data_IF_426803634866
#
_entry.id   IF_426803634866
#
_cell.length_a   1.000
_cell.length_b   1.000
_cell.length_c   1.000
_cell.angle_alpha   90.00
_cell.angle_beta   90.00
_cell.angle_gamma   90.00
#
_symmetry.space_group_name_H-M   'P 1'
#
loop_
_entity.id
_entity.type
_entity.pdbx_description
1 polymer ?
#
# COMPACT_ATOMS: atom_id res chain seq x y z
N UNK A 1 2.67 -34.77 -5.88
CA UNK A 1 2.25 -35.42 -4.49
C UNK A 1 3.24 -36.03 -3.93
N UNK A 2 3.67 -37.35 -4.14
CA UNK A 2 4.60 -38.05 -3.31
C UNK A 2 5.74 -37.56 -3.01
N UNK A 3 6.92 -36.53 -3.98
CA UNK A 3 7.89 -35.53 -3.60
C UNK A 3 7.95 -34.70 -1.82
N UNK A 4 6.14 -34.49 -2.16
CA UNK A 4 6.05 -33.16 -1.30
C UNK A 4 5.44 -34.04 0.02
N UNK A 5 4.66 -35.68 -0.10
CA UNK A 5 5.18 -36.12 1.15
C UNK A 5 6.00 -36.47 1.51
N UNK A 6 6.76 -37.03 1.22
CA UNK A 6 8.20 -37.56 1.15
C UNK A 6 9.19 -36.39 2.06
N UNK A 7 9.08 -35.21 1.61
CA UNK A 7 9.59 -34.09 1.93
C UNK A 7 9.07 -33.63 3.53
N UNK A 8 7.92 -34.02 3.85
CA UNK A 8 6.86 -33.52 4.97
C UNK A 8 7.39 -34.79 6.06
N UNK A 9 7.18 -35.73 5.40
CA UNK A 9 7.85 -36.79 6.47
C UNK A 9 9.82 -36.83 7.06
N UNK A 10 10.50 -36.56 6.04
CA UNK A 10 11.81 -36.38 6.20
C UNK A 10 12.24 -35.03 6.87
N UNK A 11 11.33 -34.27 6.83
CA UNK A 11 11.27 -32.55 7.60
C UNK A 11 10.08 -32.06 8.30
N UNK A 12 9.49 -32.59 9.01
CA UNK A 12 8.23 -32.37 9.78
C UNK A 12 8.33 -30.84 10.48
N UNK A 13 9.41 -30.06 10.56
CA UNK A 13 9.56 -28.71 11.31
C UNK A 13 9.75 -27.77 10.19
N UNK A 14 9.69 -27.90 8.56
CA UNK A 14 10.42 -27.48 7.58
C UNK A 14 9.23 -26.12 7.83
N UNK A 15 9.78 -24.93 8.40
CA UNK A 15 9.38 -23.71 8.19
C UNK A 15 9.36 -22.47 7.09
N UNK A 16 9.88 -22.97 5.95
CA UNK A 16 9.96 -22.26 4.52
C UNK A 16 9.82 -23.02 3.49
N UNK A 17 8.61 -22.13 2.64
CA UNK A 17 8.55 -23.06 1.06
C UNK A 17 8.77 -21.81 0.47
N UNK A 18 9.70 -22.29 -1.11
CA UNK A 18 9.56 -21.46 -1.86
C UNK A 18 9.07 -22.29 -3.28
N UNK A 19 8.32 -21.11 -3.93
CA UNK A 19 8.00 -21.77 -5.10
C UNK A 19 8.36 -20.70 -6.40
N UNK A 20 9.08 -21.61 -6.92
CA UNK A 20 9.76 -20.78 -8.27
C UNK A 20 9.22 -21.72 -9.28
N UNK A 21 9.41 -21.43 -10.41
CA UNK A 21 8.89 -22.08 -11.74
C UNK A 21 8.19 -23.04 -11.36
N UNK A 22 7.09 -23.24 -10.49
CA UNK A 22 6.27 -23.99 -10.39
C UNK A 22 5.65 -24.66 -11.45
N UNK A 23 6.03 -25.92 -11.63
CA UNK A 23 5.15 -26.69 -12.76
C UNK A 23 4.71 -26.35 -14.29
N UNK A 24 5.50 -26.66 -15.38
CA UNK A 24 4.79 -26.94 -16.58
C UNK A 24 3.45 -27.78 -15.80
N UNK A 25 2.20 -27.48 -15.28
CA UNK A 25 1.06 -28.46 -15.48
C UNK A 25 0.53 -27.98 -16.50
N UNK A 26 0.91 -29.54 -17.15
CA UNK A 26 -0.06 -29.59 -18.99
C UNK A 26 -1.25 -28.73 -18.65
N UNK A 27 -1.85 -28.61 -19.79
CA UNK A 27 -2.85 -27.37 -19.71
C UNK A 27 -4.63 -28.36 -18.89
N UNK A 28 -4.40 -29.71 -19.00
CA UNK A 28 -4.98 -30.81 -18.35
C UNK A 28 -5.30 -30.57 -17.17
N UNK A 29 -3.82 -30.71 -16.25
CA UNK A 29 -3.39 -31.10 -15.07
C UNK A 29 -4.01 -29.43 -13.99
N UNK A 30 -4.30 -28.26 -14.75
CA UNK A 30 -4.47 -27.24 -14.31
C UNK A 30 -5.43 -27.15 -13.23
N UNK A 31 -6.71 -28.47 -13.58
CA UNK A 31 -7.84 -28.30 -12.55
C UNK A 31 -7.23 -28.37 -10.61
N UNK A 32 -6.29 -29.21 -10.82
CA UNK A 32 -5.70 -29.91 -9.41
C UNK A 32 -4.97 -28.90 -8.85
N UNK A 33 -4.12 -27.87 -9.53
CA UNK A 33 -3.82 -27.11 -8.99
C UNK A 33 -3.95 -26.29 -7.53
N UNK A 34 -5.07 -25.62 -7.42
CA UNK A 34 -5.33 -25.20 -6.25
C UNK A 34 -6.03 -26.63 -4.94
N UNK A 35 -6.20 -27.60 -5.48
CA UNK A 35 -6.25 -28.71 -4.59
C UNK A 35 -4.34 -29.16 -4.31
N UNK A 36 -3.66 -29.33 -5.07
CA UNK A 36 -2.68 -29.71 -5.12
C UNK A 36 -1.70 -28.45 -4.16
N UNK A 37 -1.56 -26.97 -3.96
CA UNK A 37 -1.52 -26.35 -3.31
C UNK A 37 -1.88 -26.46 -1.60
N UNK A 38 -3.43 -26.61 -1.79
CA UNK A 38 -3.72 -26.97 -0.37
C UNK A 38 -3.34 -27.96 0.37
N UNK A 39 -3.33 -28.95 -0.49
CA UNK A 39 -3.13 -30.38 0.15
C UNK A 39 -1.27 -30.18 0.42
N UNK A 40 -0.64 -29.45 -0.30
CA UNK A 40 1.29 -29.15 0.07
C UNK A 40 0.85 -28.79 1.50
N UNK A 41 -0.02 -27.26 1.66
CA UNK A 41 0.16 -26.43 2.44
C UNK A 41 -0.32 -27.38 4.04
N UNK A 42 -1.14 -28.00 3.36
CA UNK A 42 -1.59 -29.39 4.81
C UNK A 42 -0.69 -30.08 4.84
N UNK A 43 0.72 -30.64 4.36
CA UNK A 43 1.62 -31.36 4.78
C UNK A 43 2.25 -30.70 5.68
N UNK A 44 2.68 -29.19 5.33
CA UNK A 44 3.48 -28.21 6.26
C UNK A 44 2.85 -27.56 7.06
N UNK A 45 2.58 -27.64 8.15
CA UNK A 45 1.23 -27.28 9.18
C UNK A 45 2.44 -25.87 9.94
N UNK A 46 3.78 -26.47 10.19
CA UNK A 46 4.88 -25.80 10.44
C UNK A 46 5.08 -24.43 9.72
N UNK A 47 4.80 -24.86 8.50
CA UNK A 47 5.56 -23.22 7.17
C UNK A 47 4.57 -22.13 7.91
N UNK A 48 5.25 -21.19 7.89
CA UNK A 48 5.71 -19.78 8.51
C UNK A 48 5.73 -18.81 7.14
N UNK A 49 6.97 -18.70 6.33
CA UNK A 49 7.42 -19.17 5.40
C UNK A 49 7.10 -19.30 4.18
N UNK A 50 6.23 -18.49 3.74
CA UNK A 50 5.50 -19.04 1.78
C UNK A 50 6.18 -17.95 0.69
N UNK A 51 6.69 -18.35 -0.24
CA UNK A 51 7.32 -17.58 -1.37
C UNK A 51 6.52 -18.19 -2.55
N UNK A 52 6.56 -17.57 -3.26
CA UNK A 52 5.38 -17.40 -4.85
C UNK A 52 5.92 -16.52 -6.00
N UNK A 53 5.98 -17.00 -7.39
CA UNK A 53 6.13 -16.62 -8.49
C UNK A 53 5.01 -16.01 -8.64
N UNK A 54 4.57 -14.61 -9.11
CA UNK A 54 2.90 -14.46 -9.80
C UNK A 54 2.30 -15.12 -10.73
N UNK A 55 3.35 -15.49 -11.92
CA UNK A 55 3.16 -17.30 -12.68
C UNK A 55 2.20 -17.94 -12.03
N UNK A 56 3.08 -18.43 -11.35
CA UNK A 56 2.40 -19.86 -10.63
C UNK A 56 0.91 -19.69 -10.03
N UNK A 57 0.79 -18.14 -8.98
CA UNK A 57 -0.40 -17.75 -8.79
C UNK A 57 -1.73 -17.58 -9.45
N UNK A 58 -1.49 -17.32 -10.95
CA UNK A 58 -2.22 -17.46 -11.98
C UNK A 58 -2.42 -18.55 -12.74
N UNK A 59 -1.51 -19.84 -12.08
CA UNK A 59 -1.90 -20.77 -12.81
C UNK A 59 -3.43 -21.79 -12.01
N UNK A 60 -2.89 -20.72 -10.65
CA UNK A 60 -4.04 -21.21 -9.25
C UNK A 60 -5.63 -20.63 -10.03
N UNK A 61 -5.23 -19.62 -10.87
CA UNK A 61 -6.45 -18.84 -10.77
C UNK A 61 -8.20 -19.47 -12.01
N UNK A 62 -7.75 -20.66 -12.22
CA UNK A 62 -8.91 -21.33 -13.46
C UNK A 62 -9.68 -21.92 -12.24
N UNK A 63 -9.80 -22.08 -10.80
CA UNK A 63 -10.76 -22.82 -10.51
C UNK A 63 -11.47 -22.08 -9.47
N UNK A 64 -12.65 -22.02 -9.38
CA UNK A 64 -13.51 -20.80 -8.54
C UNK A 64 -13.75 -21.18 -7.10
N UNK A 65 -12.79 -21.18 -6.45
CA UNK A 65 -12.72 -21.36 -4.80
C UNK A 65 -12.47 -19.99 -4.26
N UNK A 66 -13.35 -20.21 -3.16
CA UNK A 66 -13.56 -19.09 -2.48
C UNK A 66 -12.42 -18.28 -1.94
N UNK A 67 -11.25 -19.13 -1.62
CA UNK A 67 -10.06 -18.74 -0.54
C UNK A 67 -9.03 -19.19 -1.31
N UNK A 68 -8.36 -18.18 -1.44
CA UNK A 68 -7.27 -18.27 -2.05
C UNK A 68 -5.35 -18.58 -0.79
N UNK A 69 -6.16 -18.47 0.02
CA UNK A 69 -5.06 -19.16 1.54
C UNK A 69 -6.25 -19.59 2.12
N UNK A 70 -6.58 -21.05 2.59
CA UNK A 70 -7.30 -21.52 3.44
C UNK A 70 -6.74 -21.61 5.08
N UNK A 71 -7.60 -22.46 5.69
CA UNK A 71 -6.97 -23.02 7.13
C UNK A 71 -5.66 -23.63 6.88
N UNK A 72 -5.71 -24.29 6.07
CA UNK A 72 -4.22 -25.08 5.94
C UNK A 72 -3.20 -23.84 6.77
N UNK A 73 -3.00 -22.70 6.17
CA UNK A 73 -1.89 -21.18 6.25
C UNK A 73 -2.70 -20.92 7.26
N UNK A 74 -3.07 -21.47 8.56
CA UNK A 74 -3.26 -20.66 9.83
C UNK A 74 -2.07 -20.32 10.32
N UNK A 75 -0.54 -20.80 10.40
CA UNK A 75 0.54 -20.09 11.28
C UNK A 75 0.93 -19.44 9.99
N UNK A 76 1.06 -18.82 9.06
CA UNK A 76 1.67 -18.00 7.85
C UNK A 76 1.79 -16.87 8.41
N UNK A 77 2.74 -16.45 8.43
CA UNK A 77 3.84 -15.43 9.01
C UNK A 77 4.30 -14.18 8.23
N UNK A 78 4.70 -14.77 6.85
CA UNK A 78 5.49 -14.33 5.70
C UNK A 78 5.07 -14.26 4.67
N UNK A 79 4.47 -14.06 3.56
CA UNK A 79 4.16 -14.12 2.48
C UNK A 79 5.07 -13.25 1.66
N UNK A 80 5.44 -13.67 0.81
CA UNK A 80 6.83 -13.08 -0.53
C UNK A 80 5.70 -13.54 -1.97
N UNK A 81 5.29 -12.65 -2.48
CA UNK A 81 5.24 -12.57 -3.92
C UNK A 81 6.06 -11.71 -4.86
N UNK A 82 6.26 -12.76 -5.72
CA UNK A 82 7.78 -12.21 -6.48
C UNK A 82 7.57 -12.28 -8.35
N UNK A 83 7.93 -11.42 -8.86
CA UNK A 83 7.82 -11.35 -10.73
C UNK A 83 6.96 -10.56 -11.46
N UNK A 84 7.37 -10.36 -12.46
CA UNK A 84 6.23 -8.89 -13.41
C UNK A 84 4.81 -9.73 -13.74
N UNK A 85 4.12 -9.33 -13.49
CA UNK A 85 2.96 -9.86 -14.47
C UNK A 85 2.35 -8.77 -14.62
N UNK A 86 1.73 -8.96 -16.40
CA UNK A 86 0.44 -8.23 -16.80
C UNK A 86 -0.74 -8.80 -16.52
N UNK A 87 -1.53 -8.34 -16.02
CA UNK A 87 -3.08 -8.60 -16.00
C UNK A 87 -3.17 -9.51 -14.78
N UNK A 88 -2.83 -9.38 -13.30
CA UNK A 88 -2.91 -10.09 -12.26
C UNK A 88 -4.41 -9.92 -11.53
N UNK A 89 -5.12 -9.30 -11.98
CA UNK A 89 -6.20 -8.69 -11.45
C UNK A 89 -7.09 -9.84 -10.31
N UNK A 90 -6.89 -10.67 -10.98
CA UNK A 90 -7.73 -12.13 -10.34
C UNK A 90 -6.83 -11.87 -9.00
N UNK A 91 -5.13 -12.56 -8.83
CA UNK A 91 -4.77 -12.97 -7.92
C UNK A 91 -4.24 -11.51 -6.64
N UNK A 92 -4.20 -10.33 -7.26
CA UNK A 92 -5.08 -9.12 -6.63
C UNK A 92 -6.30 -9.20 -5.61
N UNK A 93 -7.42 -9.28 -6.21
CA UNK A 93 -8.30 -9.61 -5.90
C UNK A 93 -8.84 -10.47 -4.90
N UNK A 94 -7.98 -11.84 -4.77
CA UNK A 94 -7.89 -12.62 -3.81
C UNK A 94 -6.84 -13.04 -2.84
N UNK A 95 -5.83 -12.25 -2.94
CA UNK A 95 -5.60 -11.56 -1.86
C UNK A 95 -5.66 -10.87 -0.89
N UNK A 96 -6.36 -9.54 -1.36
CA UNK A 96 -6.81 -8.68 -1.03
C UNK A 96 -8.10 -9.35 -0.10
N UNK A 97 -8.89 -10.65 -0.81
CA UNK A 97 -10.08 -10.76 0.25
C UNK A 97 -9.41 -11.17 0.72
N UNK A 98 -7.96 -12.35 0.87
CA UNK A 98 -7.34 -13.00 1.86
C UNK A 98 -7.21 -11.61 3.45
N UNK A 99 -6.23 -10.59 2.77
CA UNK A 99 -5.84 -9.99 3.77
C UNK A 99 -6.95 -9.33 4.14
N UNK A 100 -8.02 -8.82 4.18
CA UNK A 100 -9.63 -8.79 4.44
C UNK A 100 -10.24 -9.36 5.20
N UNK A 101 -10.58 -10.74 5.24
CA UNK A 101 -10.93 -11.91 5.68
C UNK A 101 -11.12 -11.65 7.46
N UNK A 102 -12.09 -11.89 7.96
CA UNK A 102 -11.85 -11.92 9.45
C UNK A 102 -11.67 -13.52 9.80
N UNK A 103 -11.70 -14.46 8.46
CA UNK A 103 -11.55 -15.73 8.94
C UNK A 103 -10.33 -16.64 8.33
N UNK A 104 -9.32 -15.13 8.15
CA UNK A 104 -7.71 -15.25 7.67
C UNK A 104 -6.57 -15.41 8.15
N UNK A 105 -6.10 -16.38 8.13
CA UNK A 105 -4.74 -16.07 9.06
C UNK A 105 -4.14 -14.77 8.85
N UNK A 106 -4.42 -13.80 8.19
CA UNK A 106 -3.62 -12.70 8.07
C UNK A 106 -3.50 -11.66 8.91
N UNK A 107 -4.50 -11.93 10.17
CA UNK A 107 -3.82 -10.84 11.60
C UNK A 107 -2.32 -11.19 11.99
N UNK A 108 -1.85 -12.24 11.63
CA UNK A 108 -0.51 -13.38 12.23
C UNK A 108 0.59 -12.55 11.22
N UNK A 109 0.43 -12.00 9.94
CA UNK A 109 1.50 -11.66 9.09
C UNK A 109 2.39 -10.87 9.18
N UNK A 110 3.52 -10.85 9.48
CA UNK A 110 4.47 -10.44 10.02
C UNK A 110 4.70 -9.97 8.71
N UNK A 111 5.36 -10.28 7.39
CA UNK A 111 6.02 -9.70 6.30
C UNK A 111 5.17 -9.97 5.13
N UNK A 112 5.19 -8.81 4.33
CA UNK A 112 4.73 -9.05 3.13
C UNK A 112 4.68 -8.52 1.99
N UNK A 113 5.89 -8.84 1.00
CA UNK A 113 6.22 -9.15 0.11
C UNK A 113 5.99 -9.02 -1.30
N UNK A 114 5.02 -7.79 -1.97
CA UNK A 114 4.08 -8.09 -2.83
C UNK A 114 4.86 -7.09 -4.54
N UNK A 115 5.76 -7.59 -4.56
CA UNK A 115 6.51 -6.40 -5.81
C UNK A 115 5.84 -6.72 -7.55
N UNK A 116 5.32 -8.42 -7.63
CA UNK A 116 4.80 -8.47 -8.56
C UNK A 116 3.36 -8.55 -8.99
N UNK A 117 2.97 -8.23 -7.96
CA UNK A 117 1.42 -7.96 -8.10
C UNK A 117 0.92 -6.23 -8.18
N UNK A 118 0.18 -5.56 -8.62
CA UNK A 118 -0.06 -4.04 -8.45
C UNK A 118 -1.76 -3.51 -8.17
N UNK A 119 -1.86 -3.47 -6.50
CA UNK A 119 -3.16 -2.95 -5.87
C UNK A 119 -3.58 -1.61 -6.36
N UNK A 120 -5.30 -1.93 -7.28
CA UNK A 120 -5.21 -0.64 -7.64
C UNK A 120 -5.96 0.08 -6.22
N UNK A 121 -5.61 1.63 -6.62
CA UNK A 121 -5.89 2.37 -5.28
C UNK A 121 -7.25 2.56 -4.28
N UNK A 122 -8.07 2.12 -5.18
CA UNK A 122 -9.71 2.47 -4.72
C UNK A 122 -10.01 1.40 -3.81
N UNK A 123 -9.22 0.11 -3.61
CA UNK A 123 -9.34 -0.65 -2.22
C UNK A 123 -8.70 0.12 -1.00
N UNK A 124 -7.96 0.88 -1.07
CA UNK A 124 -7.94 1.75 0.07
C UNK A 124 -8.28 3.47 0.16
N UNK A 125 -8.93 3.76 -0.74
CA UNK A 125 -9.61 4.79 -0.68
C UNK A 125 -11.06 4.22 -0.39
N UNK A 126 -11.11 4.68 1.15
CA UNK A 126 -12.76 4.26 1.73
C UNK A 126 -13.39 5.05 1.73
N UNK A 127 -13.29 6.26 0.69
CA UNK A 127 -14.49 7.34 0.51
C UNK A 127 -14.81 7.16 -1.04
N UNK A 128 -13.97 6.06 -1.94
CA UNK A 128 -14.05 5.87 -2.92
C UNK A 128 -14.08 7.07 -3.95
N UNK A 129 -13.39 8.20 -3.40
CA UNK A 129 -13.10 9.25 -4.59
C UNK A 129 -13.02 9.57 -5.81
N UNK A 130 -11.68 8.14 -5.88
CA UNK A 130 -11.30 7.67 -7.43
C UNK A 130 -12.58 6.81 -8.20
N UNK A 131 -13.59 6.56 -7.51
CA UNK A 131 -14.76 5.84 -7.76
C UNK A 131 -15.78 6.45 -8.53
N UNK A 132 -15.40 5.87 -10.40
CA UNK A 132 -16.28 6.80 -11.28
C UNK A 132 -15.93 7.75 -11.82
N UNK A 133 -14.74 7.94 -12.85
CA UNK A 133 -14.98 9.22 -14.08
C UNK A 133 -15.98 8.29 -15.24
N UNK A 134 -16.57 7.29 -14.68
CA UNK A 134 -17.79 7.16 -16.02
C UNK A 134 -18.92 7.36 -15.13
N UNK A 135 -20.14 8.16 -15.80
CA UNK A 135 -20.98 8.53 -15.24
C UNK A 135 -21.97 7.42 -15.45
N UNK A 136 -22.96 7.42 -14.21
CA UNK A 136 -23.82 6.14 -13.86
C UNK A 136 -24.97 5.78 -14.59
N UNK A 137 -25.04 6.74 -16.24
CA UNK A 137 -25.83 6.43 -17.09
C UNK A 137 -25.10 5.38 -18.37
N UNK A 138 -24.07 4.66 -18.11
CA UNK A 138 -23.60 3.78 -19.02
C UNK A 138 -22.99 2.69 -17.98
N UNK A 139 -22.90 2.42 -16.67
CA UNK A 139 -22.82 1.28 -16.06
C UNK A 139 -23.85 0.54 -16.10
N UNK A 140 -23.93 -0.85 -17.34
CA UNK A 140 -24.99 -1.62 -17.21
C UNK A 140 -25.03 -2.79 -16.68
N UNK A 141 -24.02 -2.62 -15.13
CA UNK A 141 -24.07 -3.77 -14.12
C UNK A 141 -24.49 -3.03 -13.49
N UNK A 142 -25.78 -4.07 -12.69
CA UNK A 142 -26.44 -3.28 -11.16
C UNK A 142 -25.42 -2.91 -10.34
N UNK A 143 -25.65 -1.66 -9.84
CA UNK A 143 -24.99 -1.28 -8.34
C UNK A 143 -25.43 -2.16 -6.98
N UNK A 144 -24.86 -3.75 -7.25
CA UNK A 144 -25.03 -4.19 -6.16
C UNK A 144 -23.79 -3.67 -5.20
N UNK A 145 -24.16 -2.55 -4.21
CA UNK A 145 -23.22 -1.83 -3.50
C UNK A 145 -22.97 -2.39 -2.17
N UNK A 146 -23.20 -3.64 -2.09
CA UNK A 146 -22.71 -4.36 -1.36
C UNK A 146 -21.35 -4.59 -1.07
N UNK A 147 -20.06 -4.22 -1.95
CA UNK A 147 -19.12 -3.99 -1.99
C UNK A 147 -17.66 -3.06 -1.35
N UNK A 148 -19.08 -1.97 -0.87
CA UNK A 148 -18.22 -0.73 -0.77
C UNK A 148 -17.54 -0.57 0.60
N UNK A 149 -18.06 -1.22 1.92
CA UNK A 149 -16.59 -1.45 2.28
C UNK A 149 -15.78 -1.73 2.07
N UNK A 150 -14.75 -0.51 1.37
CA UNK A 150 -13.30 -1.28 1.27
C UNK A 150 -12.90 -1.80 3.10
N UNK A 151 -12.82 -3.31 2.24
CA UNK A 151 -12.41 -4.24 3.45
C UNK A 151 -10.82 -4.04 4.12
N UNK A 152 -11.29 -3.81 5.49
CA UNK A 152 -9.68 -3.07 5.96
C UNK A 152 -8.49 -4.40 6.20
N UNK A 153 -7.45 -4.33 5.70
CA UNK A 153 -6.63 -5.40 5.90
C UNK A 153 -6.01 -5.19 7.55
N UNK A 154 -6.06 -6.60 7.97
CA UNK A 154 -6.35 -7.00 9.25
C UNK A 154 -4.97 -7.58 9.86
N UNK A 155 -3.91 -7.56 8.85
CA UNK A 155 -2.47 -7.60 9.13
C UNK A 155 -2.17 -6.39 10.02
N UNK A 156 -2.26 -5.86 11.08
CA UNK A 156 -1.62 -4.98 12.12
C UNK A 156 -0.88 -5.13 12.52
N UNK A 157 0.12 -6.54 12.57
CA UNK A 157 1.03 -6.53 13.18
C UNK A 157 2.53 -7.09 12.24
N UNK A 158 1.86 -6.44 10.95
CA UNK A 158 2.84 -6.05 9.94
C UNK A 158 4.27 -5.32 10.26
N UNK A 159 5.11 -5.75 9.88
CA UNK A 159 6.67 -5.19 9.91
C UNK A 159 7.34 -5.24 8.84
N UNK A 160 7.17 -5.39 7.68
CA UNK A 160 7.31 -5.61 6.41
C UNK A 160 6.23 -5.48 5.64
N UNK A 161 5.91 -4.25 4.75
CA UNK A 161 5.09 -4.02 3.61
C UNK A 161 5.61 -3.78 2.21
N UNK A 162 6.00 -4.74 1.49
CA UNK A 162 6.59 -4.34 -0.19
C UNK A 162 5.45 -4.36 -0.99
N UNK A 163 5.44 -3.43 -1.77
CA UNK A 163 3.50 -3.33 -2.61
C UNK A 163 3.34 -2.41 -3.79
N UNK A 164 3.03 -2.46 -4.25
CA UNK A 164 3.13 -1.37 -5.87
C UNK A 164 1.55 -1.39 -5.54
N UNK A 165 1.15 -0.12 -6.07
CA UNK A 165 -0.05 0.05 -6.15
C UNK A 165 -0.34 0.81 -7.37
N UNK A 166 -1.22 0.52 -8.49
CA UNK A 166 -2.12 0.71 -10.16
C UNK A 166 -2.61 2.31 -10.05
N UNK A 167 -2.34 2.83 -10.39
CA UNK A 167 -3.00 4.22 -10.80
C UNK A 167 -3.97 3.75 -12.34
N UNK A 168 -5.57 3.65 -12.19
CA UNK A 168 -6.01 3.36 -13.38
C UNK A 168 -5.87 4.65 -14.40
N UNK A 169 -5.78 6.14 -13.89
CA UNK A 169 -6.03 7.45 -14.30
C UNK A 169 -4.39 8.02 -14.70
N UNK A 170 -3.75 8.10 -15.35
CA UNK A 170 -2.81 8.56 -15.04
C UNK A 170 -2.51 9.96 -15.37
N UNK A 171 -3.77 10.58 -15.51
CA UNK A 171 -3.86 12.20 -15.66
C UNK A 171 -4.20 12.92 -14.61
N UNK A 172 -4.89 12.58 -13.04
CA UNK A 172 -4.81 13.86 -12.09
C UNK A 172 -5.05 13.12 -11.11
N UNK A 173 -4.59 12.12 -10.52
CA UNK A 173 -4.73 11.74 -9.26
C UNK A 173 -3.30 11.65 -8.71
N UNK A 174 -1.98 12.28 -8.92
CA UNK A 174 -0.89 11.91 -8.42
C UNK A 174 -0.98 12.28 -7.09
N UNK A 175 -1.14 13.28 -6.27
CA UNK A 175 -1.41 13.86 -5.22
C UNK A 175 -2.77 13.21 -4.18
N UNK A 176 -3.59 13.10 -4.49
CA UNK A 176 -4.97 12.42 -3.75
C UNK A 176 -4.60 11.12 -3.69
N UNK A 177 -4.01 9.74 -4.58
CA UNK A 177 -3.78 9.00 -4.53
C UNK A 177 -2.48 8.42 -4.06
N UNK A 178 -1.72 9.30 -3.84
CA UNK A 178 -0.38 9.13 -2.83
C UNK A 178 -0.87 9.64 -1.41
N UNK A 179 -2.10 10.62 -0.89
CA UNK A 179 -2.80 10.86 0.39
C UNK A 179 -3.26 9.92 1.41
N UNK A 180 -4.24 9.01 -0.13
CA UNK A 180 -5.32 7.49 0.12
C UNK A 180 -3.86 6.67 0.23
N UNK A 181 -3.14 6.24 -0.45
CA UNK A 181 -2.26 5.50 0.09
C UNK A 181 -1.50 5.53 1.23
N UNK A 182 -0.98 6.71 1.45
CA UNK A 182 0.01 6.93 2.73
C UNK A 182 -0.98 7.08 4.29
N UNK A 183 -2.06 7.15 4.14
CA UNK A 183 -2.81 7.37 4.98
C UNK A 183 -3.42 6.34 5.58
N UNK A 184 -3.83 5.49 4.65
CA UNK A 184 -4.31 4.15 4.87
C UNK A 184 -2.71 3.30 5.70
N UNK A 185 -1.73 3.23 5.27
CA UNK A 185 -0.19 2.65 5.69
C UNK A 185 0.12 2.94 6.94
N UNK A 186 0.08 4.33 6.85
CA UNK A 186 0.01 4.99 8.13
C UNK A 186 -0.83 4.91 9.16
N UNK A 187 -2.01 4.27 9.43
CA UNK A 187 -3.29 3.93 10.17
C UNK A 187 -3.48 2.40 10.13
N UNK A 188 -3.03 1.74 9.05
CA UNK A 188 -3.49 0.49 8.66
C UNK A 188 -1.83 -0.85 9.39
N UNK A 189 -1.21 -0.03 9.65
CA UNK A 189 -0.14 -0.72 9.69
C UNK A 189 0.96 -0.20 11.06
N UNK A 190 0.86 0.30 11.83
CA UNK A 190 1.39 1.28 12.77
C UNK A 190 2.55 0.07 13.50
N UNK A 191 2.75 -0.38 13.29
CA UNK A 191 4.01 -2.06 13.47
C UNK A 191 5.19 -1.37 12.50
N UNK A 192 4.95 -1.43 11.41
CA UNK A 192 5.71 -1.13 10.26
C UNK A 192 7.00 -0.84 10.13
N UNK A 193 8.28 -1.10 10.15
CA UNK A 193 9.81 -1.00 10.30
C UNK A 193 10.38 -1.63 8.90
N UNK A 194 9.80 -1.45 8.07
CA UNK A 194 10.27 -1.43 6.67
C UNK A 194 9.30 -1.84 5.48
N UNK A 195 9.05 -0.42 4.72
CA UNK A 195 8.57 -0.12 3.61
C UNK A 195 8.86 0.05 2.57
N UNK A 196 8.07 -0.35 1.70
CA UNK A 196 8.48 -0.60 -0.01
C UNK A 196 7.19 0.22 -0.45
N UNK A 197 7.13 1.34 -1.19
CA UNK A 197 5.94 2.40 -1.99
C UNK A 197 6.53 1.97 -3.38
N UNK A 198 6.03 1.05 -3.98
CA UNK A 198 6.11 1.34 -5.84
C UNK A 198 4.86 1.68 -6.31
N UNK A 199 4.87 3.00 -7.30
CA UNK A 199 3.82 3.15 -8.30
C UNK A 199 4.36 4.42 -9.44
N UNK A 200 3.06 4.33 -10.27
CA UNK A 200 3.26 4.70 -11.42
C UNK A 200 4.03 6.40 -11.40
N UNK A 201 3.58 6.98 -11.03
CA UNK A 201 3.64 8.51 -10.53
C UNK A 201 3.63 8.86 -9.03
N UNK A 202 5.07 9.41 -8.44
CA UNK A 202 4.61 9.68 -7.28
C UNK A 202 5.18 11.32 -7.47
N UNK A 203 4.56 11.49 -6.48
CA UNK A 203 4.51 13.11 -6.20
C UNK A 203 5.27 13.48 -4.64
N UNK A 204 5.97 14.23 -4.44
CA UNK A 204 7.04 14.00 -3.32
C UNK A 204 6.39 15.08 -2.44
N UNK A 205 5.40 16.33 -2.72
CA UNK A 205 5.01 17.54 -2.19
C UNK A 205 4.67 16.97 -0.84
N UNK A 206 4.29 17.84 0.17
CA UNK A 206 4.45 17.50 1.47
C UNK A 206 2.71 17.31 1.43
N UNK A 207 1.71 18.07 0.16
CA UNK A 207 0.46 17.61 0.53
C UNK A 207 0.29 16.32 -0.39
N UNK A 208 1.22 15.81 -1.08
CA UNK A 208 0.75 14.14 -1.31
C UNK A 208 1.01 12.78 -0.42
N UNK A 209 1.40 13.83 0.22
CA UNK A 209 0.68 12.91 1.72
C UNK A 209 1.91 12.21 2.49
N UNK A 210 2.98 11.71 1.87
CA UNK A 210 4.51 11.24 2.14
C UNK A 210 4.55 11.65 3.64
N UNK A 211 4.28 13.02 4.38
CA UNK A 211 4.33 13.23 5.54
C UNK A 211 3.34 12.51 6.43
N UNK A 212 2.41 11.94 5.80
CA UNK A 212 1.54 11.34 6.85
C UNK A 212 2.34 9.83 7.21
N UNK A 213 3.42 9.51 6.54
CA UNK A 213 4.18 7.97 6.83
C UNK A 213 4.74 8.48 8.58
N UNK A 214 4.67 9.50 8.91
CA UNK A 214 5.51 9.64 10.01
C UNK A 214 4.88 9.52 11.35
N UNK A 215 3.67 8.65 11.17
CA UNK A 215 3.53 8.12 11.66
C UNK A 215 3.19 7.17 12.42
N UNK A 216 4.01 6.63 11.09
CA UNK A 216 4.81 5.10 11.58
C UNK A 216 6.16 5.06 12.59
N UNK A 217 6.06 5.07 13.62
CA UNK A 217 6.88 6.02 14.73
C UNK A 217 8.32 4.46 14.88
N UNK A 218 7.93 3.50 14.51
CA UNK A 218 8.79 2.10 14.37
C UNK A 218 9.43 1.83 12.81
N UNK A 219 9.28 3.06 12.06
CA UNK A 219 9.93 2.75 10.47
C UNK A 219 11.40 3.17 10.22
N UNK A 220 12.13 1.71 9.88
CA UNK A 220 13.73 1.85 9.90
C UNK A 220 14.27 2.05 8.32
N UNK A 221 13.06 1.53 7.67
CA UNK A 221 13.75 1.73 6.39
C UNK A 221 12.26 2.10 4.90
N UNK A 222 12.56 3.02 4.42
CA UNK A 222 11.65 3.13 3.40
C UNK A 222 12.27 3.59 1.87
N UNK A 223 11.62 2.77 1.18
CA UNK A 223 11.82 3.27 -0.08
C UNK A 223 10.70 3.30 -1.30
N UNK A 224 11.02 4.51 -1.78
CA UNK A 224 9.79 5.02 -2.95
C UNK A 224 10.66 4.95 -4.21
N UNK A 225 9.19 4.20 -4.86
CA UNK A 225 10.28 3.89 -6.15
C UNK A 225 8.42 4.47 -7.46
N UNK A 226 9.18 5.42 -8.23
CA UNK A 226 8.50 6.12 -9.08
C UNK A 226 8.72 5.57 -10.54
N UNK A 227 7.95 4.67 -11.14
CA UNK A 227 8.17 4.05 -12.03
C UNK A 227 8.54 5.01 -13.19
N UNK A 228 7.27 6.54 -13.30
CA UNK A 228 7.35 7.09 -14.36
C UNK A 228 7.88 8.66 -13.92
N UNK A 229 7.94 9.04 -14.39
CA UNK A 229 8.14 11.03 -14.09
C UNK A 229 7.96 11.26 -12.51
N UNK A 230 8.72 12.04 -11.64
CA UNK A 230 8.42 12.58 -11.47
C UNK A 230 8.82 13.62 -11.19
N UNK A 231 8.29 15.34 -10.79
CA UNK A 231 9.18 16.36 -10.64
C UNK A 231 9.80 16.38 -9.41
N UNK A 232 10.93 16.63 -8.70
CA UNK A 232 11.37 17.33 -7.95
C UNK A 232 11.84 18.01 -7.53
N UNK A 233 10.79 19.36 -7.31
CA UNK A 233 10.78 20.46 -7.05
C UNK A 233 11.71 21.06 -5.86
N UNK A 234 12.22 21.78 -5.53
CA UNK A 234 12.58 22.17 -4.04
C UNK A 234 11.84 22.46 -3.75
N UNK A 235 11.67 21.70 -2.35
CA UNK A 235 10.49 21.95 -1.33
C UNK A 235 10.15 20.63 -1.26
N UNK A 236 9.95 19.57 -2.14
CA UNK A 236 9.26 18.72 -1.94
C UNK A 236 9.69 17.42 -0.73
N UNK A 237 10.80 17.68 -0.16
CA UNK A 237 11.43 17.21 1.02
C UNK A 237 11.63 17.50 2.38
N UNK A 238 10.72 18.88 2.42
CA UNK A 238 10.37 19.14 3.66
C UNK A 238 9.99 19.15 4.80
N UNK A 239 9.11 17.23 4.45
CA UNK A 239 8.58 16.35 5.43
C UNK A 239 9.69 15.56 6.23
N UNK A 240 10.90 15.11 5.43
CA UNK A 240 11.79 14.65 5.97
C UNK A 240 12.72 15.62 6.98
N UNK A 241 12.51 16.85 7.32
CA UNK A 241 13.03 17.73 8.45
C UNK A 241 12.98 17.22 9.61
N UNK A 242 14.33 16.89 10.41
CA UNK A 242 14.52 16.51 11.80
C UNK A 242 13.69 17.85 12.37
N UNK A 243 14.07 18.63 12.43
CA UNK A 243 13.46 19.91 13.41
C UNK A 243 11.96 20.58 12.24
N UNK A 244 11.51 20.37 12.49
CA UNK A 244 10.24 21.25 11.69
C UNK A 244 10.02 22.51 12.22
N UNK A 245 10.17 23.05 13.59
CA UNK A 245 10.27 24.49 14.17
C UNK A 245 10.91 25.31 13.18
N UNK A 246 12.41 24.67 12.29
CA UNK A 246 13.17 25.61 11.71
C UNK A 246 12.38 25.56 10.21
N UNK A 247 11.77 24.83 9.74
CA UNK A 247 11.48 24.95 8.05
C UNK A 247 9.91 26.23 8.28
N UNK A 248 10.08 26.79 8.78
CA UNK A 248 9.13 28.15 8.89
C UNK A 248 8.05 28.08 8.03
N UNK A 249 8.66 28.68 6.57
CA UNK A 249 7.77 28.95 5.26
C UNK A 249 6.48 28.61 4.88
N UNK A 250 7.19 27.05 4.80
CA UNK A 250 6.27 25.68 4.28
C UNK A 250 5.19 25.38 5.19
N UNK A 251 5.89 25.58 6.55
CA UNK A 251 4.72 25.68 7.58
C UNK A 251 3.52 26.75 7.56
N UNK A 252 4.08 27.99 7.53
CA UNK A 252 2.52 28.78 7.55
C UNK A 252 2.35 29.17 6.66
N UNK A 253 2.78 28.21 5.09
CA UNK A 253 2.49 28.81 4.27
C UNK A 253 1.11 27.65 3.85
N UNK A 254 1.15 26.49 4.15
CA UNK A 254 0.41 25.16 4.23
C UNK A 254 -0.83 25.43 5.20
N UNK A 255 -0.63 26.10 6.51
CA UNK A 255 -1.30 26.31 7.62
C UNK A 255 -2.27 27.51 7.24
N UNK A 256 -1.84 28.56 6.15
CA UNK A 256 -2.69 29.85 5.98
C UNK A 256 -3.48 29.17 5.31
N UNK A 257 -2.42 28.46 3.65
CA UNK A 257 -3.82 27.86 2.54
C UNK A 257 -4.19 27.21 3.30
N UNK A 258 -4.60 26.54 3.72
CA UNK A 258 -5.92 25.35 4.65
C UNK A 258 -6.89 26.75 5.23
N UNK A 259 -6.18 27.21 6.01
CA UNK A 259 -7.27 28.17 6.61
C UNK A 259 -7.86 28.81 5.86
N UNK A 260 -7.56 29.15 4.42
CA UNK A 260 -7.77 30.46 3.31
C UNK A 260 -8.78 29.36 2.58
N UNK A 261 -8.17 28.00 2.21
CA UNK A 261 -9.13 27.50 1.52
C UNK A 261 -10.29 26.98 1.80
N UNK A 262 -10.86 26.93 3.28
CA UNK A 262 -11.89 26.64 3.49
C UNK A 262 -13.45 27.05 2.36
N UNK A 263 -13.10 27.80 1.60
CA UNK A 263 -14.42 28.70 0.68
C UNK A 263 -13.89 27.78 -0.86
N UNK A 264 -12.86 27.14 -1.15
CA UNK A 264 -12.64 26.27 -2.29
C UNK A 264 -12.95 25.05 -2.24
N UNK A 265 -13.18 24.49 -1.02
CA UNK A 265 -13.68 22.95 -0.97
C UNK A 265 -14.68 22.00 -2.26
N UNK A 266 -14.92 23.12 -2.71
CA UNK A 266 -15.51 22.59 -3.91
C UNK A 266 -15.04 21.54 -4.69
N UNK A 267 -13.38 21.36 -4.90
CA UNK A 267 -12.32 20.23 -5.41
C UNK A 267 -12.95 18.86 -4.76
N UNK A 268 -12.61 19.49 -3.26
CA UNK A 268 -13.51 17.79 -2.43
C UNK A 268 -14.81 17.49 -1.43
N UNK A 269 -15.74 18.45 -1.79
CA UNK A 269 -17.18 18.64 -2.23
C UNK A 269 -17.46 17.77 -3.69
N UNK A 270 -17.02 18.06 -4.24
CA UNK A 270 -17.66 17.26 -5.70
C UNK A 270 -17.81 16.07 -5.92
N UNK A 271 -17.12 15.18 -4.87
CA UNK A 271 -16.91 13.68 -4.24
C UNK A 271 -18.03 13.13 -3.56
N UNK A 272 -18.73 14.45 -2.80
CA UNK A 272 -19.39 14.23 -2.20
C UNK A 272 -21.28 14.25 -2.27
N UNK A 273 -21.50 13.31 -3.33
CA UNK A 273 -23.28 13.16 -3.06
C UNK A 273 -23.29 11.68 -4.37
N UNK A 274 -23.63 10.09 -4.30
CA UNK A 274 -24.78 10.09 -3.05
C UNK A 274 -24.71 8.64 -2.58
N UNK A 275 -23.79 8.82 -1.31
CA UNK A 275 -23.60 7.48 -0.40
C UNK A 275 -24.59 7.27 1.47
N UNK A 276 -24.77 8.51 1.65
CA UNK A 276 -24.64 8.84 3.03
C UNK A 276 -25.89 10.08 3.73
N UNK A 277 -26.34 10.65 2.14
CA UNK A 277 -27.67 11.27 2.67
C UNK A 277 -29.20 10.54 2.82
N UNK A 278 -28.90 9.17 3.21
CA UNK A 278 -29.90 8.61 3.90
C UNK A 278 -30.11 8.27 5.41
N UNK A 279 -29.25 8.50 5.90
CA UNK A 279 -29.44 8.29 7.75
C UNK A 279 -29.17 9.49 8.36
N UNK A 280 -30.15 10.31 8.49
CA UNK A 280 -29.92 11.38 9.37
C UNK A 280 -30.06 10.38 10.81
N UNK A 281 -28.89 10.26 11.47
CA UNK A 281 -28.71 9.91 12.91
C UNK A 281 -27.67 10.81 13.03
N UNK A 282 -28.30 11.63 14.01
CA UNK A 282 -28.29 12.69 15.17
C UNK A 282 -26.57 12.67 15.18
N UNK A 283 -26.37 14.34 15.27
CA UNK A 283 -25.30 14.39 15.63
C UNK A 283 -24.57 13.97 16.88
N UNK A 284 -24.23 12.83 16.91
CA UNK A 284 -23.82 12.26 18.69
C UNK A 284 -23.47 10.94 18.47
N UNK A 285 -24.31 10.24 17.54
CA UNK A 285 -24.26 8.95 17.42
C UNK A 285 -23.29 7.82 16.06
N UNK A 286 -22.66 8.42 15.21
CA UNK A 286 -21.91 8.13 14.44
C UNK A 286 -20.44 7.70 14.83
N UNK A 287 -19.64 8.14 15.93
CA UNK A 287 -18.87 7.66 16.09
C UNK A 287 -18.04 6.60 16.14
N UNK A 288 -18.88 5.47 15.89
CA UNK A 288 -18.67 4.33 16.14
C UNK A 288 -18.04 3.55 15.17
N UNK A 289 -18.65 4.24 13.10
CA UNK A 289 -19.11 3.67 12.40
C UNK A 289 -17.65 3.33 11.22
N UNK A 290 -16.73 4.48 11.86
CA UNK A 290 -15.17 4.94 11.22
C UNK A 290 -13.93 4.14 11.96
N UNK A 291 -14.19 3.47 13.28
CA UNK A 291 -13.55 2.70 14.24
C UNK A 291 -13.55 1.24 13.34
N UNK A 292 -11.95 0.73 12.78
CA UNK A 292 -11.81 -0.50 12.20
C UNK A 292 -10.72 -0.87 13.00
N UNK A 293 -11.50 -2.25 13.92
CA UNK A 293 -10.50 -2.84 14.78
C UNK A 293 -9.83 -1.73 15.68
N UNK A 294 -10.26 -0.69 16.19
CA UNK A 294 -9.50 0.11 17.36
C UNK A 294 -9.02 0.96 16.50
N UNK A 295 -8.85 1.36 14.81
CA UNK A 295 -8.26 2.56 14.71
C UNK A 295 -9.19 3.57 13.94
N UNK A 296 -9.34 4.46 14.18
CA UNK A 296 -10.01 5.71 13.51
C UNK A 296 -9.39 6.20 12.20
N UNK A 297 -10.36 5.65 11.56
CA UNK A 297 -9.95 5.42 10.00
C UNK A 297 -10.76 7.17 9.10
N UNK A 298 -11.02 7.80 10.10
CA UNK A 298 -11.47 9.42 9.41
C UNK A 298 -9.95 9.75 8.65
N UNK A 299 -10.71 10.79 7.67
CA UNK A 299 -9.71 11.83 6.87
C UNK A 299 -9.00 11.04 5.95
N UNK A 300 -8.65 9.06 6.18
CA UNK A 300 -7.78 8.82 4.96
C UNK A 300 -7.95 9.30 3.93
N UNK A 301 -6.83 9.95 3.34
CA UNK A 301 -6.58 10.27 2.15
C UNK A 301 -6.88 11.75 1.76
N UNK A 302 -7.28 12.36 3.22
CA UNK A 302 -7.84 13.55 2.79
C UNK A 302 -6.57 14.96 3.37
N UNK A 303 -6.95 16.02 2.65
CA UNK A 303 -5.33 16.98 3.01
C UNK A 303 -5.90 17.21 4.64
N UNK A 304 -7.12 17.26 4.79
CA UNK A 304 -7.23 17.28 7.02
C UNK A 304 -6.18 15.89 7.04
N UNK A 305 -6.06 15.19 7.40
CA UNK A 305 -5.05 14.38 7.49
C UNK A 305 -3.72 14.87 7.65
N UNK A 306 -3.30 15.69 6.58
CA UNK A 306 -1.70 15.74 6.51
C UNK A 306 -1.59 17.34 7.61
N UNK A 307 -3.03 17.64 7.66
CA UNK A 307 -2.89 19.04 8.59
C UNK A 307 -2.98 18.42 10.22
N UNK A 308 -3.62 17.68 10.57
CA UNK A 308 -3.67 16.56 11.79
C UNK A 308 -1.81 16.57 11.97
N UNK A 309 -1.25 15.53 10.70
CA UNK A 309 -0.12 15.45 11.30
C UNK A 309 1.00 16.29 11.55
N UNK A 310 0.54 17.58 10.69
CA UNK A 310 1.24 18.75 10.99
C UNK A 310 1.46 19.27 12.48
N UNK A 311 -0.05 19.17 12.54
CA UNK A 311 -0.21 19.75 14.03
C UNK A 311 0.04 18.98 15.42
N UNK A 312 0.04 17.49 15.01
CA UNK A 312 0.66 16.52 16.07
C UNK A 312 1.87 16.47 16.31
N UNK A 313 2.75 16.71 15.21
CA UNK A 313 4.00 16.78 14.64
C UNK A 313 4.93 17.94 16.02
N UNK A 314 4.19 18.97 15.36
CA UNK A 314 4.45 20.61 16.20
C UNK A 314 4.27 20.35 18.01
N UNK A 315 3.62 19.73 18.52
CA UNK A 315 2.85 19.39 19.50
C UNK A 315 3.67 18.48 20.21
N UNK A 316 4.51 17.68 19.25
CA UNK A 316 5.71 16.54 19.80
C UNK A 316 6.92 17.32 19.79
N UNK A 317 7.23 18.57 20.16
CA UNK A 317 8.44 18.90 19.32
C UNK A 317 9.19 18.84 18.11
N UNK A 318 8.49 18.04 16.88
CA UNK A 318 8.44 18.50 15.54
C UNK A 318 9.36 17.34 15.07
N UNK A 319 9.74 16.05 16.36
CA UNK A 319 10.84 15.12 15.73
C UNK A 319 9.79 14.20 14.69
N UNK A 320 10.54 13.70 13.68
CA UNK A 320 10.12 13.03 12.19
C UNK A 320 10.48 11.96 11.98
N UNK A 321 10.70 10.55 12.32
CA UNK A 321 10.94 9.25 12.11
C UNK A 321 11.94 9.25 12.86
N UNK A 322 11.88 9.00 14.31
CA UNK A 322 13.05 9.20 15.71
C UNK A 322 14.25 7.59 15.15
N UNK A 323 13.52 6.71 14.48
CA UNK A 323 14.32 4.90 14.16
C UNK A 323 14.62 4.99 12.84
N UNK A 324 14.29 6.03 11.31
CA UNK A 324 14.63 5.95 10.06
C UNK A 324 16.12 5.89 9.97
N UNK A 325 16.42 4.87 9.08
CA UNK A 325 17.80 4.61 9.20
C UNK A 325 18.28 4.30 7.75
N UNK A 326 17.13 4.41 6.96
CA UNK A 326 17.80 4.16 5.68
C UNK A 326 16.55 4.61 4.45
N UNK A 327 16.82 5.30 3.63
CA UNK A 327 15.85 6.15 2.66
C UNK A 327 16.17 6.16 1.00
N UNK A 328 15.83 5.06 -0.03
CA UNK A 328 15.61 4.31 -0.90
C UNK A 328 14.94 5.89 -1.52
N UNK A 329 14.86 6.43 -3.10
CA UNK A 329 14.88 6.57 -4.04
C UNK A 329 14.69 6.57 -5.30
N UNK A 330 14.00 5.59 -5.58
CA UNK A 330 14.03 5.25 -7.02
C UNK A 330 12.86 6.05 -8.21
N UNK A 331 13.74 6.79 -8.92
CA UNK A 331 13.13 7.30 -9.62
C UNK A 331 13.18 6.93 -10.96
N UNK A 332 12.07 6.84 -12.24
CA UNK A 332 12.25 6.63 -13.41
C UNK A 332 12.43 7.63 -13.75
N UNK A 333 12.98 8.01 -15.25
CA UNK A 333 13.03 9.49 -16.00
C UNK A 333 13.95 8.93 -16.99
N UNK A 334 13.98 10.38 -18.40
CA UNK A 334 14.80 10.60 -19.24
C UNK A 334 16.19 11.32 -18.33
N UNK A 335 17.38 11.45 -19.32
CA UNK A 335 18.49 11.62 -19.02
C UNK A 335 18.67 13.03 -18.57
N UNK A 336 17.64 14.29 -18.65
CA UNK A 336 17.28 15.65 -18.49
C UNK A 336 17.71 16.09 -16.59
N UNK A 337 17.43 15.09 -16.21
CA UNK A 337 16.79 15.51 -14.70
C UNK A 337 17.90 14.98 -13.82
N UNK A 338 19.46 15.18 -14.16
CA UNK A 338 20.39 14.35 -12.92
C UNK A 338 20.86 15.76 -12.18
N UNK A 339 20.87 16.46 -12.42
CA UNK A 339 20.89 17.72 -11.80
C UNK A 339 20.59 17.90 -10.37
N UNK A 340 18.82 17.54 -10.32
CA UNK A 340 18.03 17.42 -9.58
C UNK A 340 18.17 16.67 -8.32
N UNK A 341 18.87 15.33 -8.82
CA UNK A 341 19.24 14.22 -8.53
C UNK A 341 20.65 14.46 -7.09
N UNK A 342 21.58 14.75 -7.41
CA UNK A 342 22.53 15.87 -6.77
C UNK A 342 21.98 16.73 -5.60
N UNK A 343 21.01 17.21 -6.09
CA UNK A 343 20.89 18.58 -5.35
C UNK A 343 19.87 18.03 -4.01
N UNK A 344 19.07 16.93 -4.42
CA UNK A 344 17.65 16.30 -3.78
C UNK A 344 19.06 15.56 -2.49
N UNK A 345 20.58 15.02 -3.11
CA UNK A 345 21.08 14.19 -2.34
C UNK A 345 21.66 14.97 -1.01
N UNK A 346 22.21 16.16 -1.45
CA UNK A 346 22.90 17.23 -0.76
C UNK A 346 21.78 17.77 0.29
N UNK A 347 20.32 17.98 0.10
CA UNK A 347 19.16 18.48 0.67
C UNK A 347 19.31 17.44 1.91
N UNK A 348 18.77 15.87 1.57
CA UNK A 348 18.74 15.18 2.44
C UNK A 348 19.44 14.96 3.66
N UNK A 349 20.74 14.85 3.00
CA UNK A 349 22.21 14.56 3.57
C UNK A 349 22.38 15.90 4.31
N UNK A 350 21.95 16.94 4.42
CA UNK A 350 22.03 18.31 5.16
C UNK A 350 20.56 18.19 6.44
N UNK A 351 19.40 17.39 5.98
CA UNK A 351 18.59 17.17 6.90
C UNK A 351 18.32 16.38 7.84
N UNK A 352 19.04 15.48 7.50
CA UNK A 352 19.03 14.22 8.08
C UNK A 352 20.31 13.54 7.89
N UNK A 353 21.56 13.91 7.74
CA UNK A 353 22.89 13.08 8.50
C UNK A 353 22.65 12.07 8.51
N UNK A 354 22.23 11.53 9.55
CA UNK A 354 21.96 10.40 10.46
C UNK A 354 21.76 9.45 9.33
N UNK A 355 20.79 9.43 8.05
CA UNK A 355 20.02 8.53 7.30
C UNK A 355 20.89 7.85 6.19
N UNK A 356 20.99 6.84 5.99
CA UNK A 356 21.74 6.26 4.81
C UNK A 356 20.84 7.05 3.80
N UNK A 357 21.53 7.19 2.67
CA UNK A 357 20.38 7.25 1.62
C UNK A 357 21.05 6.80 -0.07
N UNK A 358 19.89 6.04 -0.60
CA UNK A 358 20.21 5.40 -1.60
C UNK A 358 19.36 6.33 -2.60
N UNK A 359 19.76 7.28 -3.71
CA UNK A 359 19.57 7.64 -4.89
C UNK A 359 19.25 6.54 -6.39
N UNK A 360 18.78 5.66 -5.98
CA UNK A 360 18.65 4.53 -7.40
C UNK A 360 18.41 4.96 -8.65
N UNK A 361 18.83 5.13 -9.97
CA UNK A 361 18.25 5.32 -10.87
C UNK A 361 17.95 4.28 -11.92
N UNK A 362 16.38 3.83 -12.20
CA UNK A 362 15.93 2.87 -13.35
C UNK A 362 15.62 3.26 -14.36
N UNK A 363 16.43 2.98 -15.46
CA UNK A 363 16.51 3.08 -16.73
C UNK A 363 15.02 2.20 -16.87
N UNK A 364 14.05 2.71 -17.13
CA UNK A 364 12.83 2.14 -17.78
C UNK A 364 13.16 1.68 -19.07
N UNK A 365 13.10 0.42 -19.08
CA UNK A 365 13.32 -0.41 -19.87
C UNK A 365 11.80 -0.23 -20.55
N UNK A 366 11.76 0.65 -21.48
CA UNK A 366 10.34 0.81 -22.52
C UNK A 366 10.13 -1.47 -22.95
N UNK A 367 9.48 -1.47 -22.04
CA UNK A 367 8.75 -2.84 -22.48
C UNK A 367 7.63 -2.13 -24.20
N UNK A 368 8.44 -2.08 -25.12
CA UNK A 368 7.36 -2.21 -26.73
C UNK A 368 6.59 -3.41 -26.88
#
# INVERSE_FOLDING_TARGET
>A
MQFFESIAESCPRLQSLQFSKAFWMEPHNRAHGIEYYGRIAALFPSATHWTFQVNDLLKMQMFNQKHFFGSEHANLTTLVIEGPLMEARYAEEKLNSFLTSTTSSAHKLVHLRVTGLAFPIWWWDLELRQGHSQPPSKQKVPLQNAFFCAEIWRCRSLKTLHVRVKDKDELNFGRTSMRIMCGYVSRVFPELEDLVLEKTLMDFDMDSGLCVLTRLGRLKRLSVVSLAYGSVVNGCLDWLAKDWARTSRAKKQLLNEWRLSKPRQVEETFAHAPFRLAQDSKPGDSVRDYMVDGVDMRYVGQVRDVVEVIKERLADGGMCWPRMEFLQLRIGGERQQWQDSLVLEAKVRKMRPEIELEVVRRRVAYMI
#
